data_IF_308428494607
#
_entry.id   IF_308428494607
#
_cell.length_a   1.000
_cell.length_b   1.000
_cell.length_c   1.000
_cell.angle_alpha   90.00
_cell.angle_beta   90.00
_cell.angle_gamma   90.00
#
_symmetry.space_group_name_H-M   'P 1'
#
loop_
_entity.id
_entity.type
_entity.pdbx_description
1 polymer ?
#
# COMPACT_ATOMS: atom_id res chain seq x y z
N UNK A 1 9.04 28.53 6.19
CA UNK A 1 7.80 29.40 5.11
C UNK A 1 8.07 30.80 6.21
N UNK A 2 9.12 31.38 5.57
CA UNK A 2 9.34 32.93 6.45
C UNK A 2 7.64 33.43 6.35
N UNK A 3 7.65 34.32 7.41
CA UNK A 3 6.14 35.30 8.01
C UNK A 3 6.51 36.56 8.31
N UNK A 4 7.51 37.09 8.15
CA UNK A 4 7.72 38.27 9.24
C UNK A 4 7.21 39.41 8.94
N UNK A 5 6.38 39.33 7.54
CA UNK A 5 5.29 41.07 7.52
C UNK A 5 3.95 40.38 7.27
N UNK A 6 3.73 38.86 7.10
CA UNK A 6 1.89 39.07 7.18
C UNK A 6 0.93 39.18 8.56
N UNK A 7 0.09 39.53 9.14
CA UNK A 7 -0.24 39.65 10.22
C UNK A 7 -0.49 38.78 10.83
N UNK A 8 -1.28 39.06 12.43
CA UNK A 8 -1.78 37.64 12.71
C UNK A 8 -2.75 36.99 12.03
N UNK A 9 -2.60 35.77 11.58
CA UNK A 9 -3.07 35.17 10.22
C UNK A 9 -3.45 33.64 10.74
N UNK A 10 -4.40 33.22 10.26
CA UNK A 10 -4.80 31.47 10.47
C UNK A 10 -4.05 30.90 9.05
N UNK A 11 -3.45 30.00 9.71
CA UNK A 11 -2.07 28.85 8.55
C UNK A 11 -2.93 27.42 8.74
N UNK A 12 -3.27 27.30 7.09
CA UNK A 12 -4.08 26.39 6.73
C UNK A 12 -3.12 25.56 5.73
N UNK A 13 -3.28 23.93 6.05
CA UNK A 13 -2.53 22.92 5.00
C UNK A 13 -3.28 22.28 4.71
N UNK A 14 -3.54 22.10 3.76
CA UNK A 14 -4.26 20.44 3.10
C UNK A 14 -3.44 19.48 1.78
N UNK A 15 -3.29 18.46 2.30
CA UNK A 15 -2.87 17.69 1.33
C UNK A 15 -3.54 16.60 0.11
N UNK A 16 -3.54 17.10 -0.92
CA UNK A 16 -4.11 16.61 -1.97
C UNK A 16 -3.65 15.70 -2.33
N UNK A 17 -4.46 14.22 -2.51
CA UNK A 17 -3.51 13.25 -2.94
C UNK A 17 -3.91 12.72 -4.29
N UNK A 18 -3.30 11.70 -5.12
CA UNK A 18 -3.20 11.35 -6.49
C UNK A 18 -4.63 11.41 -7.51
N UNK A 19 -5.40 11.23 -6.65
CA UNK A 19 -7.11 11.15 -6.67
C UNK A 19 -7.96 12.66 -6.89
N UNK A 20 -7.27 13.67 -6.56
CA UNK A 20 -7.54 15.26 -6.23
C UNK A 20 -8.32 15.06 -4.71
N UNK A 21 -8.06 13.77 -3.97
CA UNK A 21 -9.15 14.12 -2.74
C UNK A 21 -7.90 15.19 -1.97
N UNK A 22 -8.76 16.12 -1.59
CA UNK A 22 -7.73 17.32 -0.39
C UNK A 22 -8.50 16.95 1.13
N UNK A 23 -7.67 16.72 2.01
CA UNK A 23 -7.62 16.46 3.41
C UNK A 23 -6.61 17.46 4.34
N UNK A 24 -7.47 18.03 5.33
CA UNK A 24 -6.48 18.77 5.80
C UNK A 24 -5.85 18.38 6.85
N UNK A 25 -4.64 19.19 6.94
CA UNK A 25 -3.13 18.50 7.73
C UNK A 25 -3.28 19.42 9.08
N UNK A 26 -3.10 18.58 10.03
CA UNK A 26 -2.81 19.54 11.20
C UNK A 26 -1.56 20.44 11.25
N UNK A 27 -1.68 21.47 11.83
CA UNK A 27 -0.28 22.59 11.29
C UNK A 27 -0.25 22.62 13.64
N UNK A 28 0.97 23.03 13.65
CA UNK A 28 1.28 23.78 14.88
C UNK A 28 2.51 24.88 14.79
N UNK A 29 1.69 26.04 14.96
CA UNK A 29 2.94 27.25 15.79
C UNK A 29 3.97 26.79 16.47
N UNK A 30 5.29 27.63 15.92
CA UNK A 30 6.50 27.28 16.97
C UNK A 30 6.62 28.44 17.27
N UNK A 31 6.11 28.47 18.18
CA UNK A 31 7.28 29.57 19.27
C UNK A 31 8.13 29.82 19.08
N UNK A 32 8.92 30.59 18.51
CA UNK A 32 10.00 31.51 17.76
C UNK A 32 9.76 32.47 17.12
N UNK A 33 10.66 33.68 17.71
CA UNK A 33 10.67 34.56 16.69
C UNK A 33 10.60 34.85 14.85
N UNK A 34 10.96 33.97 14.54
CA UNK A 34 10.49 34.03 12.95
C UNK A 34 8.71 33.44 12.71
N UNK A 35 8.41 33.05 13.71
CA UNK A 35 6.99 32.84 13.74
C UNK A 35 6.72 31.72 12.50
N UNK A 36 7.56 30.92 12.41
CA UNK A 36 7.68 29.26 11.71
C UNK A 36 6.45 28.36 12.31
N UNK A 37 5.89 27.36 11.27
CA UNK A 37 5.06 26.62 11.31
C UNK A 37 5.57 25.06 11.12
N UNK A 38 5.01 24.12 11.86
CA UNK A 38 5.10 23.03 11.74
C UNK A 38 4.16 21.82 10.87
N UNK A 39 3.84 21.26 9.83
CA UNK A 39 2.76 20.00 9.85
C UNK A 39 3.72 19.14 9.57
N UNK A 40 2.70 17.78 9.70
CA UNK A 40 3.08 16.80 10.03
C UNK A 40 1.83 16.09 9.44
N UNK A 41 1.98 15.17 8.07
CA UNK A 41 0.83 14.13 7.82
C UNK A 41 1.48 12.94 7.09
N UNK A 42 0.76 12.12 6.79
CA UNK A 42 0.87 10.54 6.52
C UNK A 42 -0.26 10.53 5.77
N UNK A 43 0.53 10.47 4.03
CA UNK A 43 0.19 10.02 3.01
C UNK A 43 -0.27 8.56 2.84
N UNK A 44 -1.55 7.87 2.48
CA UNK A 44 -1.88 7.41 2.54
C UNK A 44 -2.32 6.30 0.94
N UNK A 45 -1.83 7.16 0.01
CA UNK A 45 -1.83 6.56 -1.92
C UNK A 45 -0.38 6.88 -1.72
N UNK A 46 -0.04 5.86 -2.68
CA UNK A 46 1.44 6.34 -3.54
C UNK A 46 1.02 7.46 -4.69
N UNK A 47 2.14 7.94 -5.12
CA UNK A 47 2.07 9.04 -6.23
C UNK A 47 1.91 10.56 -5.75
N UNK A 48 2.24 11.03 -6.78
CA UNK A 48 2.53 12.80 -6.58
C UNK A 48 0.95 13.20 -6.08
N UNK A 49 1.40 13.86 -4.61
CA UNK A 49 0.51 14.28 -4.07
C UNK A 49 1.23 16.12 -4.06
N UNK A 50 -0.19 16.95 -3.50
CA UNK A 50 0.26 18.42 -3.54
C UNK A 50 -0.26 18.47 -2.17
N UNK A 51 1.26 19.84 -1.33
CA UNK A 51 0.37 20.19 -0.10
C UNK A 51 0.44 21.71 -0.40
N UNK A 52 -0.88 22.06 -0.28
CA UNK A 52 -1.49 23.52 -0.29
C UNK A 52 -1.14 24.02 0.89
N UNK A 53 -0.19 25.37 0.94
CA UNK A 53 -0.47 26.25 1.99
C UNK A 53 -1.39 27.72 1.98
N UNK A 54 -2.37 27.84 2.78
CA UNK A 54 -2.60 29.04 2.76
C UNK A 54 -2.35 29.83 4.22
N UNK A 55 -2.30 30.70 3.81
CA UNK A 55 -2.34 32.27 5.00
C UNK A 55 -3.61 33.07 4.89
N UNK A 56 -4.53 33.42 5.58
CA UNK A 56 -5.82 34.09 5.84
C UNK A 56 -6.30 33.75 4.43
N UNK A 57 -7.04 32.46 3.78
CA UNK A 57 -7.22 32.12 3.09
C UNK A 57 -6.58 32.07 1.60
N UNK A 58 -5.54 32.50 1.56
CA UNK A 58 -4.64 32.82 0.21
C UNK A 58 -3.73 32.07 0.17
N UNK A 59 -3.25 31.30 -1.16
CA UNK A 59 -2.01 30.55 -1.35
C UNK A 59 -0.88 31.32 -0.98
N UNK A 60 0.36 30.65 -0.05
CA UNK A 60 1.56 31.39 -0.11
C UNK A 60 2.40 31.36 -1.22
N UNK A 61 2.95 31.74 -1.15
CA UNK A 61 3.93 31.38 -2.59
C UNK A 61 4.75 30.50 -2.39
N UNK A 62 4.79 29.84 -3.82
CA UNK A 62 5.38 28.15 -4.38
C UNK A 62 4.69 27.12 -3.70
N UNK A 63 2.66 27.42 -3.20
CA UNK A 63 2.19 26.49 -2.64
C UNK A 63 1.36 26.88 -3.78
N UNK A 64 0.95 25.48 -4.63
CA UNK A 64 1.07 24.06 -4.33
C UNK A 64 2.92 23.27 -4.18
N UNK A 65 2.99 23.01 -3.19
CA UNK A 65 4.20 21.74 -3.11
C UNK A 65 4.07 20.67 -3.57
N UNK A 66 4.58 20.08 -4.83
CA UNK A 66 4.91 19.08 -5.36
C UNK A 66 5.59 18.19 -4.56
N UNK A 67 5.02 16.54 -4.01
CA UNK A 67 5.47 15.63 -3.14
C UNK A 67 4.97 14.12 -4.12
N UNK A 68 6.54 13.67 -4.30
CA UNK A 68 5.95 12.83 -5.09
C UNK A 68 6.11 11.41 -3.86
N UNK A 69 5.27 10.86 -3.47
CA UNK A 69 5.22 9.87 -2.61
C UNK A 69 5.43 8.37 -3.13
N UNK A 70 6.61 7.92 -2.72
CA UNK A 70 6.82 6.46 -3.33
C UNK A 70 6.14 5.08 -2.36
N UNK A 71 5.76 4.30 -2.71
CA UNK A 71 5.68 3.01 -1.80
C UNK A 71 6.76 2.31 -1.15
N UNK A 72 6.52 2.11 -0.68
CA UNK A 72 7.61 1.09 0.39
C UNK A 72 8.03 0.01 -0.79
N UNK A 73 9.32 -0.10 -1.47
CA UNK A 73 9.54 -0.61 -2.30
C UNK A 73 9.62 -2.32 -1.91
N UNK A 74 8.99 -3.19 -2.46
CA UNK A 74 7.83 -4.43 -2.41
C UNK A 74 9.35 -5.26 -1.47
N UNK A 75 8.72 -5.78 -0.51
CA UNK A 75 9.21 -6.81 0.06
C UNK A 75 8.39 -7.86 0.83
N UNK A 76 9.16 -9.04 -0.09
CA UNK A 76 8.19 -10.04 -0.24
C UNK A 76 8.31 -11.23 1.16
N UNK A 77 9.49 -10.62 2.01
CA UNK A 77 9.63 -11.08 3.05
C UNK A 77 8.47 -11.23 3.99
N UNK A 78 7.54 -9.83 3.83
CA UNK A 78 6.40 -9.56 4.76
C UNK A 78 4.95 -9.91 4.25
N UNK A 79 5.02 -10.82 2.57
CA UNK A 79 4.00 -11.56 2.40
C UNK A 79 3.31 -12.66 3.37
N UNK A 80 2.16 -12.75 3.88
CA UNK A 80 1.93 -14.07 4.80
C UNK A 80 0.88 -14.80 4.15
N UNK A 81 0.75 -16.23 3.96
CA UNK A 81 0.13 -17.31 3.13
C UNK A 81 -0.22 -18.13 4.29
N UNK A 82 -1.80 -18.26 4.10
CA UNK A 82 -2.68 -19.50 5.10
C UNK A 82 -3.46 -20.06 4.47
N UNK A 83 -4.01 -21.19 4.81
CA UNK A 83 -4.92 -22.08 4.37
C UNK A 83 -4.71 -23.54 3.92
N UNK A 84 -5.72 -24.18 3.86
CA UNK A 84 -5.54 -26.02 3.32
C UNK A 84 -4.69 -26.22 2.54
N UNK A 85 -4.59 -25.15 1.40
CA UNK A 85 -3.16 -25.37 0.20
C UNK A 85 -2.21 -25.46 0.63
N UNK A 86 -1.97 -24.75 1.86
CA UNK A 86 -0.46 -24.84 1.91
C UNK A 86 -0.01 -25.81 2.82
N UNK A 87 -1.19 -26.63 3.64
CA UNK A 87 -0.71 -27.45 4.55
C UNK A 87 0.31 -28.85 4.70
N UNK A 88 1.38 -29.31 5.54
CA UNK A 88 1.84 -30.46 5.62
C UNK A 88 0.69 -31.99 4.99
N UNK A 89 -0.40 -31.80 5.29
CA UNK A 89 -1.10 -32.74 5.24
C UNK A 89 -2.57 -32.28 5.14
N UNK A 90 -3.52 -33.61 4.99
CA UNK A 90 -4.62 -33.28 4.76
C UNK A 90 -5.39 -32.78 2.78
N UNK A 91 -4.28 -32.94 1.90
CA UNK A 91 -4.52 -32.37 0.79
C UNK A 91 -4.83 -34.14 -0.08
N UNK A 92 -6.04 -33.84 -0.84
CA UNK A 92 -6.07 -35.00 -1.65
C UNK A 92 -6.57 -35.02 -3.17
N UNK A 93 -5.26 -35.90 -3.56
CA UNK A 93 -5.14 -35.95 -5.36
C UNK A 93 -6.72 -35.44 -6.05
N UNK A 94 -6.21 -34.75 -6.96
CA UNK A 94 -7.94 -34.36 -8.10
C UNK A 94 -8.77 -33.54 -6.99
N UNK A 95 -8.57 -33.18 -5.83
CA UNK A 95 -9.33 -32.44 -5.25
C UNK A 95 -9.15 -30.82 -4.67
N UNK A 96 -9.91 -29.84 -5.34
CA UNK A 96 -9.50 -28.17 -5.35
C UNK A 96 -8.81 -28.22 -3.95
N UNK A 97 -8.19 -27.18 -3.54
CA UNK A 97 -7.78 -26.82 -2.38
C UNK A 97 -7.31 -25.16 -2.75
N UNK A 98 -7.43 -24.24 -1.36
CA UNK A 98 -7.29 -23.25 -1.31
C UNK A 98 -6.21 -22.56 -0.43
N UNK A 99 -5.45 -21.48 -0.60
CA UNK A 99 -4.61 -20.68 0.64
C UNK A 99 -4.88 -18.91 0.17
N UNK A 100 -4.68 -18.35 0.67
CA UNK A 100 -4.74 -17.07 1.45
C UNK A 100 -3.40 -16.26 0.98
N UNK A 101 -3.55 -14.94 0.38
CA UNK A 101 -2.27 -14.21 0.55
C UNK A 101 -2.19 -12.94 1.12
N UNK A 102 -1.82 -12.65 1.56
CA UNK A 102 -1.55 -11.20 2.27
C UNK A 102 -0.53 -10.40 1.85
N UNK A 103 -0.55 -9.31 1.22
CA UNK A 103 0.34 -8.23 0.87
C UNK A 103 0.69 -7.33 1.06
N UNK A 104 -0.31 -6.88 2.15
CA UNK A 104 -0.57 -5.67 2.87
C UNK A 104 0.94 -5.27 3.74
N UNK A 105 1.96 -5.72 4.46
CA UNK A 105 3.12 -5.29 5.14
C UNK A 105 4.22 -5.02 3.55
N UNK A 106 4.04 -5.81 2.83
CA UNK A 106 5.02 -6.28 1.45
C UNK A 106 5.21 -5.04 1.01
N UNK A 107 4.13 -4.26 0.90
CA UNK A 107 4.26 -2.69 -0.18
C UNK A 107 4.03 -3.47 -1.70
N UNK A 108 4.44 -2.61 -2.77
CA UNK A 108 4.14 -2.56 -3.66
C UNK A 108 5.02 -3.96 -4.50
N UNK A 109 4.21 -4.52 -5.29
CA UNK A 109 4.76 -5.54 -6.04
C UNK A 109 3.31 -6.98 -7.08
N UNK A 110 4.01 -7.38 -7.94
CA UNK A 110 3.19 -8.62 -8.52
C UNK A 110 3.65 -9.99 -7.71
N UNK A 111 2.06 -10.56 -7.29
CA UNK A 111 1.75 -12.19 -7.02
C UNK A 111 2.06 -13.00 -8.15
N UNK A 112 2.91 -13.91 -8.21
CA UNK A 112 3.08 -14.87 -8.70
C UNK A 112 3.20 -16.13 -8.16
N UNK A 113 1.99 -17.52 -8.55
CA UNK A 113 1.88 -18.41 -7.83
C UNK A 113 2.71 -19.85 -8.92
N UNK A 114 3.27 -20.36 -8.26
CA UNK A 114 3.70 -21.73 -9.00
C UNK A 114 3.51 -22.94 -7.98
N UNK A 115 3.00 -23.89 -8.01
CA UNK A 115 3.29 -24.95 -7.51
C UNK A 115 3.66 -26.40 -8.34
N UNK A 116 4.89 -27.48 -7.99
CA UNK A 116 5.75 -27.55 -8.13
C UNK A 116 5.50 -28.90 -8.11
N UNK A 117 5.18 -30.03 -8.54
CA UNK A 117 4.59 -31.42 -8.51
C UNK A 117 6.20 -32.36 -7.80
N UNK A 118 5.60 -33.51 -7.25
CA UNK A 118 6.32 -34.08 -6.55
C UNK A 118 7.49 -34.85 -7.60
N UNK A 119 7.36 -34.83 -9.13
CA UNK A 119 8.44 -35.21 -9.97
C UNK A 119 9.32 -33.82 -10.83
N UNK A 120 8.99 -32.86 -9.57
CA UNK A 120 9.86 -31.01 -10.16
C UNK A 120 9.40 -30.55 -11.66
N UNK A 121 8.32 -30.88 -11.87
CA UNK A 121 7.42 -30.27 -12.88
C UNK A 121 6.50 -28.97 -12.17
N UNK A 122 6.56 -27.88 -12.52
CA UNK A 122 5.36 -26.92 -12.58
C UNK A 122 4.21 -27.52 -12.55
N UNK A 123 3.15 -27.74 -12.21
CA UNK A 123 1.51 -27.71 -12.04
C UNK A 123 1.47 -28.00 -13.36
N UNK A 124 1.05 -29.09 -13.92
CA UNK A 124 0.23 -28.67 -15.79
C UNK A 124 -1.19 -28.20 -15.66
N UNK A 125 -1.91 -28.13 -14.55
CA UNK A 125 -2.84 -27.31 -14.27
C UNK A 125 -3.15 -26.28 -13.90
N UNK A 126 -4.60 -25.64 -14.26
CA UNK A 126 -4.23 -23.83 -14.04
C UNK A 126 -4.51 -23.70 -12.54
N UNK A 127 -3.25 -22.88 -12.17
CA UNK A 127 -3.23 -22.34 -10.84
C UNK A 127 -4.30 -20.82 -11.37
N UNK A 128 -5.46 -20.70 -10.06
CA UNK A 128 -6.36 -19.74 -10.28
C UNK A 128 -6.38 -18.44 -8.90
N UNK A 129 -5.62 -17.39 -9.17
CA UNK A 129 -4.98 -16.65 -8.78
C UNK A 129 -5.86 -15.34 -8.41
N UNK A 130 -6.93 -15.30 -7.86
CA UNK A 130 -7.91 -14.29 -7.71
C UNK A 130 -7.84 -12.80 -6.76
N UNK A 131 -7.30 -11.40 -6.89
CA UNK A 131 -7.06 -10.69 -5.81
C UNK A 131 -8.87 -10.68 -5.21
N UNK A 132 -9.18 -9.85 -4.18
CA UNK A 132 -9.90 -9.59 -3.63
C UNK A 132 -10.17 -8.13 -3.73
N UNK A 133 -11.67 -7.60 -4.29
CA UNK A 133 -12.15 -6.31 -4.57
C UNK A 133 -12.31 -5.43 -3.38
N UNK A 134 -12.59 -5.89 -2.10
CA UNK A 134 -12.80 -5.20 -1.62
C UNK A 134 -11.28 -4.46 -0.90
N UNK A 135 -10.18 -5.82 -0.64
CA UNK A 135 -9.10 -5.80 0.16
C UNK A 135 -8.30 -6.24 -0.89
N UNK A 136 -7.71 -5.53 -1.53
CA UNK A 136 -6.68 -5.41 -2.96
C UNK A 136 -5.30 -6.09 -2.47
N UNK A 137 -4.91 -6.00 -1.19
CA UNK A 137 -4.18 -6.82 -0.38
C UNK A 137 -3.95 -8.01 -0.46
N UNK A 138 -5.19 -8.48 -0.76
CA UNK A 138 -5.54 -10.02 -0.44
C UNK A 138 -5.50 -10.66 -1.85
N UNK A 139 -4.87 -11.94 -1.55
CA UNK A 139 -5.51 -12.46 -2.81
C UNK A 139 -5.98 -14.09 -2.33
N UNK A 140 -6.79 -14.92 -3.29
CA UNK A 140 -7.02 -16.23 -3.19
C UNK A 140 -6.83 -17.02 -4.33
N UNK A 141 -5.95 -17.96 -3.90
CA UNK A 141 -5.24 -19.04 -4.76
C UNK A 141 -5.89 -20.15 -4.68
N UNK A 142 -6.42 -20.85 -5.75
CA UNK A 142 -7.02 -22.14 -5.97
C UNK A 142 -6.16 -23.21 -6.80
N UNK A 143 -6.09 -24.10 -6.24
CA UNK A 143 -5.30 -25.63 -7.40
C UNK A 143 -5.55 -26.96 -6.63
N UNK A 144 -5.41 -27.59 -7.63
CA UNK A 144 -5.81 -29.26 -7.46
C UNK A 144 -4.82 -30.10 -8.03
N UNK A 145 -4.01 -30.52 -6.83
CA UNK A 145 -2.86 -31.42 -7.02
C UNK A 145 -3.42 -32.63 -7.52
N UNK A 146 -2.07 -32.61 -8.77
CA UNK A 146 -2.79 -34.28 -9.53
C UNK A 146 -1.73 -34.96 -9.30
N UNK A 147 -0.57 -34.95 -8.58
CA UNK A 147 0.23 -36.10 -8.48
C UNK A 147 -0.13 -36.54 -6.65
N UNK A 148 0.51 -37.67 -6.03
CA UNK A 148 0.31 -38.08 -4.43
C UNK A 148 1.85 -37.75 -4.67
N UNK A 149 2.27 -37.24 -3.32
CA UNK A 149 3.50 -36.67 -2.73
C UNK A 149 3.91 -35.53 -2.28
N UNK A 150 4.90 -34.80 -2.31
CA UNK A 150 5.46 -33.58 -2.33
C UNK A 150 5.21 -32.30 -2.91
N UNK A 151 4.67 -31.65 -3.04
CA UNK A 151 4.69 -30.24 -3.58
C UNK A 151 4.97 -28.91 -3.36
N UNK A 152 6.06 -28.30 -4.25
CA UNK A 152 6.43 -27.17 -3.86
C UNK A 152 6.08 -26.06 -3.98
#
# INVERSE_FOLDING_TARGET
VDTFSAGQGDVQVFLQDPSGKQTPVEVKANDDPGKTYTCSYTAKLEGPHKVIVKFSGVEVPKSPFDVEVKGVAGDASKVKCDGPGIRPTGLKVGTPTTFDIDTKEAGVGQVDVQVIDPKGKSSSVPIRVRQNDEDPTKFKCEYAPQLEGPHK
#
